data_IF_123655253537
#
_entry.id   IF_123655253537
#
_cell.length_a   1.000
_cell.length_b   1.000
_cell.length_c   1.000
_cell.angle_alpha   90.00
_cell.angle_beta   90.00
_cell.angle_gamma   90.00
#
_symmetry.space_group_name_H-M   'P 1'
#
loop_
_entity.id
_entity.type
_entity.pdbx_description
1 polymer ?
#
# COMPACT_ATOMS: atom_id res chain seq x y z
N UNK A 1 -8.54 -8.61 4.51
CA UNK A 1 -9.31 -7.68 3.51
C UNK A 1 -10.55 -7.09 3.85
N UNK A 2 -10.56 -5.91 3.73
CA UNK A 2 -11.65 -4.54 4.18
C UNK A 2 -12.96 -5.19 3.08
N UNK A 3 -14.01 -5.29 3.18
CA UNK A 3 -15.25 -5.64 2.42
C UNK A 3 -15.41 -4.34 1.69
N UNK A 4 -15.19 -3.20 2.20
CA UNK A 4 -15.51 -1.54 1.40
C UNK A 4 -14.51 -1.32 0.57
N UNK A 5 -13.41 -1.12 0.41
CA UNK A 5 -12.01 -0.68 0.01
C UNK A 5 -11.48 -2.30 -0.95
N UNK A 6 -12.05 -3.52 -0.67
CA UNK A 6 -11.14 -4.57 -1.47
C UNK A 6 -9.74 -4.59 -1.01
N UNK A 7 -8.95 -3.56 0.00
CA UNK A 7 -7.67 -3.64 0.51
C UNK A 7 -7.25 -4.58 1.73
N UNK A 8 -6.18 -4.66 1.64
CA UNK A 8 -5.63 -5.33 2.82
C UNK A 8 -5.49 -4.24 3.84
N UNK A 9 -5.63 -4.46 5.20
CA UNK A 9 -5.85 -3.61 6.29
C UNK A 9 -3.64 -3.35 6.58
N UNK A 10 -3.47 -2.13 7.44
CA UNK A 10 -2.25 -1.91 7.54
C UNK A 10 -1.22 -3.44 8.48
N UNK A 11 -2.23 -3.76 8.86
CA UNK A 11 -1.79 -4.64 9.93
C UNK A 11 -1.64 -6.20 9.22
N UNK A 12 -2.09 -6.38 7.89
CA UNK A 12 -1.64 -7.31 7.22
C UNK A 12 -0.34 -7.10 6.48
N UNK A 13 -0.23 -6.05 6.09
CA UNK A 13 1.13 -5.66 5.45
C UNK A 13 2.22 -5.82 6.52
N UNK A 14 1.82 -5.52 8.05
CA UNK A 14 3.37 -5.45 8.95
C UNK A 14 3.39 -6.48 9.10
N UNK A 15 2.45 -7.69 9.45
CA UNK A 15 2.46 -9.13 9.93
C UNK A 15 3.17 -9.80 8.54
N UNK A 16 2.55 -9.31 7.34
CA UNK A 16 3.71 -10.29 6.28
C UNK A 16 5.07 -9.68 6.22
N UNK A 17 5.85 -8.30 6.15
CA UNK A 17 6.79 -8.15 6.57
C UNK A 17 7.51 -8.35 7.49
N UNK A 18 7.04 -8.62 8.88
CA UNK A 18 7.81 -9.17 10.05
C UNK A 18 8.08 -10.94 9.44
N UNK A 19 6.98 -11.37 8.91
CA UNK A 19 6.71 -13.33 8.82
C UNK A 19 8.06 -12.92 7.90
N UNK A 20 8.82 -12.09 7.21
CA UNK A 20 9.17 -12.27 6.54
C UNK A 20 9.36 -13.15 5.30
N UNK A 21 10.57 -13.27 3.91
CA UNK A 21 10.77 -13.79 3.43
C UNK A 21 12.05 -13.83 2.64
N UNK A 22 12.91 -15.21 1.98
CA UNK A 22 14.22 -15.10 1.65
C UNK A 22 13.98 -15.54 0.28
N UNK A 23 14.46 -14.22 -0.60
CA UNK A 23 15.13 -13.37 0.14
C UNK A 23 13.95 -12.39 0.88
N UNK A 24 14.88 -11.70 1.21
CA UNK A 24 14.00 -10.36 2.52
C UNK A 24 12.80 -9.29 0.90
N UNK A 25 11.80 -9.70 2.16
CA UNK A 25 10.58 -8.03 1.08
C UNK A 25 11.55 -7.01 0.96
N UNK A 26 11.40 -6.78 -0.54
CA UNK A 26 11.69 -5.45 -0.73
C UNK A 26 10.80 -4.22 -1.27
N UNK A 27 9.67 -4.72 -1.29
CA UNK A 27 8.59 -3.73 -1.50
C UNK A 27 6.77 -3.90 -1.30
N UNK A 28 5.74 -3.28 -1.75
CA UNK A 28 4.63 -3.51 -1.57
C UNK A 28 4.25 -3.26 -3.03
N UNK A 29 3.41 -4.37 -3.87
CA UNK A 29 2.38 -3.70 -4.88
C UNK A 29 1.26 -3.59 -4.07
N UNK A 30 0.67 -2.51 -4.43
CA UNK A 30 -0.26 -2.21 -4.25
C UNK A 30 -1.66 -1.64 -5.17
N UNK A 31 -2.55 -2.40 -5.13
CA UNK A 31 -3.79 -2.72 -5.86
C UNK A 31 -4.90 -2.23 -5.48
N UNK A 32 -5.49 -0.80 -6.31
CA UNK A 32 -7.13 -0.23 -6.13
C UNK A 32 -7.82 -1.08 -6.34
N UNK A 33 -8.77 -1.88 -5.87
CA UNK A 33 -9.27 -2.83 -6.84
C UNK A 33 -10.92 -2.34 -6.61
N UNK A 34 -11.49 -1.61 -7.74
CA UNK A 34 -12.43 -1.26 -8.42
C UNK A 34 -12.58 0.41 -7.81
N UNK A 35 -11.15 1.00 -7.96
CA UNK A 35 -11.23 2.43 -8.12
C UNK A 35 -11.42 2.99 -6.29
N UNK A 36 -11.15 2.45 -5.79
CA UNK A 36 -11.77 2.62 -4.14
C UNK A 36 -10.34 2.85 -3.68
N UNK A 37 -10.15 3.61 -2.95
CA UNK A 37 -8.74 4.27 -2.60
C UNK A 37 -9.35 3.74 -1.07
N UNK A 38 -8.11 2.65 -0.31
CA UNK A 38 -8.06 2.29 1.16
C UNK A 38 -7.96 3.57 2.39
N UNK A 39 -8.59 3.96 3.20
CA UNK A 39 -8.23 5.48 3.70
C UNK A 39 -6.96 4.59 4.73
N UNK A 40 -6.73 3.64 4.80
CA UNK A 40 -5.56 2.68 5.59
C UNK A 40 -4.04 3.31 4.65
N UNK A 41 -4.30 3.26 3.36
CA UNK A 41 -3.56 3.71 2.41
C UNK A 41 -1.99 4.80 3.03
N UNK A 42 -2.41 5.78 2.92
CA UNK A 42 -1.41 6.46 3.54
C UNK A 42 -0.70 5.65 4.87
N UNK A 43 -0.94 5.29 6.08
CA UNK A 43 -0.54 4.59 6.78
C UNK A 43 0.70 3.63 5.98
N UNK A 44 -0.44 2.46 5.16
CA UNK A 44 0.67 1.56 4.62
C UNK A 44 1.69 2.48 4.10
N UNK A 45 1.58 3.17 3.15
CA UNK A 45 3.23 3.98 2.42
C UNK A 45 3.74 4.73 3.84
N UNK A 46 3.91 4.63 4.49
CA UNK A 46 4.54 5.45 5.48
C UNK A 46 4.99 4.34 6.20
N UNK A 47 4.69 3.62 6.56
CA UNK A 47 5.11 2.10 7.79
C UNK A 47 6.18 1.36 6.35
N UNK A 48 5.76 1.94 5.14
CA UNK A 48 6.74 0.92 3.79
C UNK A 48 8.69 1.55 4.29
N UNK A 49 8.15 2.91 3.99
CA UNK A 49 8.67 4.33 4.01
C UNK A 49 10.27 3.91 5.28
N UNK A 50 8.93 4.09 6.21
CA UNK A 50 9.91 3.63 7.56
C UNK A 50 10.66 3.03 7.89
N UNK A 51 10.52 1.41 6.87
CA UNK A 51 11.23 0.25 6.87
C UNK A 51 12.24 -0.03 5.82
N UNK A 52 12.16 1.16 4.33
CA UNK A 52 12.98 0.98 3.54
C UNK A 52 12.63 -0.25 2.58
N UNK A 53 10.72 -0.09 2.44
CA UNK A 53 10.23 -0.57 1.36
C UNK A 53 10.06 0.10 0.48
N UNK A 54 10.05 -0.31 -0.84
CA UNK A 54 9.25 0.67 -1.92
C UNK A 54 7.53 -0.38 -2.15
N UNK A 55 7.45 1.41 -2.57
CA UNK A 55 5.51 1.11 -2.66
C UNK A 55 5.48 1.59 -4.22
N UNK A 56 4.59 0.32 -4.61
CA UNK A 56 4.11 0.96 -6.48
C UNK A 56 2.82 0.56 -6.38
N UNK A 57 1.90 1.20 -7.12
CA UNK A 57 0.48 1.06 -7.17
C UNK A 57 0.10 0.54 -8.59
N UNK A 58 -1.07 0.27 -8.21
CA UNK A 58 -1.59 -0.36 -9.24
C UNK A 58 -2.82 0.34 -9.45
N UNK A 59 -2.68 1.43 -10.37
CA UNK A 59 -3.83 2.53 -10.59
C UNK A 59 -5.10 2.23 -11.72
N UNK A 60 -4.87 0.83 -12.35
CA UNK A 60 -5.43 0.06 -13.52
C UNK A 60 -7.29 0.25 -13.45
N UNK A 61 -7.88 0.17 -12.03
CA UNK A 61 -9.27 0.00 -11.55
C UNK A 61 -9.38 1.52 -11.02
N UNK A 62 -8.96 2.48 -11.10
CA UNK A 62 -8.92 3.82 -10.32
C UNK A 62 -7.91 5.11 -11.16
N UNK A 63 -8.22 4.59 -12.66
CA UNK A 63 -7.65 6.12 -13.25
C UNK A 63 -8.12 7.53 -13.09
N UNK A 64 -9.06 7.76 -12.37
CA UNK A 64 -9.25 8.76 -12.18
C UNK A 64 -9.37 9.49 -10.16
N UNK A 65 -9.16 8.71 -9.97
CA UNK A 65 -9.15 8.92 -7.87
C UNK A 65 -7.41 9.35 -7.58
N UNK A 66 -8.18 10.82 -7.37
CA UNK A 66 -6.62 11.97 -7.07
C UNK A 66 -6.32 11.65 -5.47
N UNK A 67 -5.78 10.73 -5.13
CA UNK A 67 -4.92 10.94 -3.72
C UNK A 67 -4.51 12.40 -3.62
N UNK A 68 -5.54 13.58 -2.81
CA UNK A 68 -4.34 14.80 -2.35
C UNK A 68 -3.10 14.85 -1.84
N UNK A 69 -2.02 14.91 -2.28
CA UNK A 69 -0.88 15.95 -1.45
C UNK A 69 -0.03 15.28 -0.86
N UNK A 70 0.25 14.47 -1.11
CA UNK A 70 1.71 14.21 -0.36
C UNK A 70 2.77 14.41 -1.40
N UNK A 71 3.84 15.08 -1.54
CA UNK A 71 4.87 15.15 -2.03
C UNK A 71 6.17 14.70 -1.72
N UNK A 72 6.20 13.51 -2.36
CA UNK A 72 7.49 12.35 -2.36
C UNK A 72 8.56 13.46 -2.70
N UNK A 73 9.57 13.75 -1.63
CA UNK A 73 10.54 14.39 -2.13
C UNK A 73 11.65 12.87 -2.32
N UNK A 74 12.15 12.89 -3.20
CA UNK A 74 13.39 11.38 -3.89
C UNK A 74 14.72 11.81 -3.18
#
# INVERSE_FOLDING_TARGET
MDENTFAPSLQMVKDAVEKGSTPAISGVLWVHIGGVISPEFPEVVKYCHDNGLFVLEDTAHAQEVKLMGFKLET
#
